data_IF_638507866063
#
_entry.id   IF_638507866063
#
_cell.length_a   1.000
_cell.length_b   1.000
_cell.length_c   1.000
_cell.angle_alpha   90.00
_cell.angle_beta   90.00
_cell.angle_gamma   90.00
#
_symmetry.space_group_name_H-M   'P 1'
#
loop_
_entity.id
_entity.type
_entity.pdbx_description
1 polymer ?
#
# COMPACT_ATOMS: atom_id res chain seq x y z
N UNK A 1 -6.59 8.43 -12.19
CA UNK A 1 -7.76 8.58 -11.02
C UNK A 1 -6.96 9.67 -10.62
N UNK A 2 -8.20 10.55 -9.16
CA UNK A 2 -7.60 11.99 -9.05
C UNK A 2 -7.06 10.94 -7.12
N UNK A 3 -6.21 12.42 -6.87
CA UNK A 3 -6.09 11.96 -5.49
C UNK A 3 -6.85 12.04 -4.40
N UNK A 4 -7.87 12.39 -4.79
CA UNK A 4 -9.34 12.27 -3.58
C UNK A 4 -9.92 11.25 -3.69
N UNK A 5 -9.95 9.78 -4.69
CA UNK A 5 -9.89 8.23 -4.06
C UNK A 5 -9.10 7.76 -3.91
N UNK A 6 -8.10 7.94 -3.37
CA UNK A 6 -6.93 7.43 -3.16
C UNK A 6 -7.00 7.92 -1.80
N UNK A 7 -7.67 8.87 -1.17
CA UNK A 7 -8.02 9.62 0.10
C UNK A 7 -9.09 8.53 0.81
N UNK A 8 -10.22 8.31 -0.34
CA UNK A 8 -11.77 7.79 0.10
C UNK A 8 -11.11 6.25 0.78
N UNK A 9 -10.40 5.68 -0.40
CA UNK A 9 -9.87 3.92 0.01
C UNK A 9 -9.05 3.98 1.57
N UNK A 10 -7.98 5.16 1.88
CA UNK A 10 -7.18 4.95 2.92
C UNK A 10 -8.84 5.32 4.24
N UNK A 11 -9.00 5.90 4.06
CA UNK A 11 -10.42 6.44 4.57
C UNK A 11 -11.06 5.09 5.40
N UNK A 12 -11.56 4.01 4.62
CA UNK A 12 -12.18 3.34 4.61
C UNK A 12 -11.63 2.05 4.97
N UNK A 13 -10.10 2.05 5.18
CA UNK A 13 -9.66 0.65 5.71
C UNK A 13 -9.92 0.36 6.67
N UNK A 14 -10.01 -1.11 6.65
CA UNK A 14 -10.63 -1.62 8.04
C UNK A 14 -12.48 -2.10 7.72
N UNK A 15 -13.13 -1.38 6.71
CA UNK A 15 -14.54 -1.73 6.32
C UNK A 15 -14.35 -3.06 5.24
N UNK A 16 -15.68 -4.09 5.43
CA UNK A 16 -15.59 -4.98 4.45
C UNK A 16 -16.27 -4.19 2.89
N UNK A 17 -16.01 -5.36 2.30
CA UNK A 17 -15.96 -5.48 0.61
C UNK A 17 -17.61 -5.02 0.95
N UNK A 18 -18.13 -5.84 1.11
CA UNK A 18 -19.99 -5.98 0.82
C UNK A 18 -20.01 -4.38 1.08
N UNK A 19 -19.62 -3.62 1.98
CA UNK A 19 -19.92 -2.59 2.77
C UNK A 19 -19.30 -1.14 1.64
N UNK A 20 -18.28 -1.66 1.25
CA UNK A 20 -17.39 -0.78 0.30
C UNK A 20 -18.30 -0.57 -1.26
N UNK A 21 -18.60 -1.75 -1.68
CA UNK A 21 -19.71 -1.64 -2.68
C UNK A 21 -20.74 -0.57 -2.51
N UNK A 22 -21.74 -1.18 -1.49
CA UNK A 22 -22.75 -0.64 -0.98
C UNK A 22 -23.10 0.84 -1.11
N UNK A 23 -21.66 1.26 -0.67
CA UNK A 23 -21.46 2.86 -0.49
C UNK A 23 -20.88 3.57 -1.94
N UNK A 24 -20.53 2.30 -2.85
CA UNK A 24 -20.07 2.83 -3.95
C UNK A 24 -18.50 3.32 -3.98
N UNK A 25 -17.78 2.67 -2.98
CA UNK A 25 -16.35 3.47 -2.64
C UNK A 25 -15.94 2.54 -3.59
N UNK A 26 -15.78 0.95 -4.19
CA UNK A 26 -15.03 0.46 -5.06
C UNK A 26 -16.50 -0.49 -5.61
N UNK A 27 -16.28 -0.89 -7.04
CA UNK A 27 -16.66 -1.67 -8.02
C UNK A 27 -17.10 -2.59 -7.43
N UNK A 28 -18.07 -3.43 -7.70
CA UNK A 28 -18.64 -4.75 -7.64
C UNK A 28 -18.02 -5.82 -8.48
N UNK A 29 -16.65 -5.52 -7.98
CA UNK A 29 -15.64 -7.29 -8.62
C UNK A 29 -15.24 -8.53 -8.02
N UNK A 30 -14.98 -9.05 -8.20
CA UNK A 30 -14.55 -10.45 -7.36
C UNK A 30 -13.26 -10.03 -6.74
N UNK A 31 -13.19 -10.28 -5.63
CA UNK A 31 -11.80 -10.61 -4.68
C UNK A 31 -11.47 -12.02 -5.52
N UNK A 32 -10.08 -11.84 -6.02
CA UNK A 32 -9.46 -12.89 -6.95
C UNK A 32 -8.23 -13.37 -5.33
N UNK A 33 -7.96 -15.00 -4.95
CA UNK A 33 -7.03 -15.68 -4.84
C UNK A 33 -5.70 -16.11 -5.67
N UNK A 34 -4.72 -15.14 -5.50
CA UNK A 34 -3.79 -15.67 -5.76
C UNK A 34 -3.14 -17.13 -5.73
N UNK A 35 -3.17 -17.61 -4.59
CA UNK A 35 -3.07 -19.38 -4.46
C UNK A 35 -4.01 -19.77 -3.19
N UNK A 36 -4.01 -20.58 -3.50
CA UNK A 36 -5.07 -21.56 -2.96
C UNK A 36 -4.63 -21.70 -1.15
N UNK A 37 -5.38 -21.14 -0.55
CA UNK A 37 -5.58 -21.06 1.29
C UNK A 37 -4.57 -19.71 1.91
N UNK A 38 -4.90 -18.88 1.19
CA UNK A 38 -3.93 -17.54 1.26
C UNK A 38 -4.82 -16.80 1.89
N UNK A 39 -4.81 -16.17 3.16
CA UNK A 39 -4.94 -14.96 4.15
C UNK A 39 -5.79 -13.99 3.72
N UNK A 40 -5.25 -13.95 2.26
CA UNK A 40 -5.21 -12.54 2.27
C UNK A 40 -6.02 -12.36 0.28
N UNK A 41 -6.83 -11.68 0.12
CA UNK A 41 -7.67 -11.92 -1.48
C UNK A 41 -7.05 -10.04 -1.97
N UNK A 42 -7.35 -9.90 -3.40
CA UNK A 42 -6.92 -8.90 -4.13
C UNK A 42 -7.85 -8.47 -4.49
N UNK A 43 -8.19 -7.35 -5.38
CA UNK A 43 -8.24 -6.37 -6.29
C UNK A 43 -7.67 -6.06 -6.74
N UNK A 44 -7.71 -5.17 -8.13
CA UNK A 44 -6.93 -4.58 -8.79
C UNK A 44 -8.03 -3.43 -9.27
N UNK A 45 -8.56 -2.43 -8.71
CA UNK A 45 -9.76 -1.43 -9.45
C UNK A 45 -8.62 -0.80 -10.65
N UNK A 46 -7.62 -0.56 -10.77
CA UNK A 46 -6.89 0.15 -11.70
C UNK A 46 -5.37 -0.36 -11.64
N UNK A 47 -4.35 -0.09 -12.62
CA UNK A 47 -3.21 0.11 -13.81
C UNK A 47 -2.25 0.47 -12.26
N UNK A 48 -1.63 -0.68 -11.78
CA UNK A 48 -0.65 -0.12 -10.69
C UNK A 48 -1.32 0.04 -9.20
N UNK A 49 -2.43 0.41 -9.08
CA UNK A 49 -3.47 0.18 -7.67
C UNK A 49 -3.72 -1.41 -7.57
N UNK A 50 -3.28 -1.88 -6.32
CA UNK A 50 -3.84 -3.20 -5.26
C UNK A 50 -5.05 -2.99 -4.06
N UNK A 51 -5.97 -3.48 -3.96
CA UNK A 51 -6.50 -3.83 -2.40
C UNK A 51 -6.33 -4.63 -2.26
N UNK A 52 -6.12 -5.20 -0.77
CA UNK A 52 -5.80 -6.69 -0.69
C UNK A 52 -7.18 -6.44 1.01
N UNK A 53 -7.48 -7.68 0.96
CA UNK A 53 -8.45 -8.26 1.99
C UNK A 53 -8.52 -9.18 2.51
N UNK A 54 -8.58 -9.39 3.74
CA UNK A 54 -8.57 -10.57 4.71
C UNK A 54 -9.94 -11.85 4.20
N UNK A 55 -9.02 -12.97 3.67
CA UNK A 55 -10.13 -13.99 3.27
C UNK A 55 -11.43 -14.27 4.18
N UNK A 56 -10.92 -14.38 5.37
CA UNK A 56 -12.06 -14.88 5.68
C UNK A 56 -13.09 -13.83 6.44
N UNK A 57 -12.79 -12.72 6.93
CA UNK A 57 -13.72 -11.48 7.18
C UNK A 57 -14.01 -10.47 5.72
N UNK A 58 -13.48 -10.57 4.54
CA UNK A 58 -13.23 -9.52 3.56
C UNK A 58 -13.31 -8.44 3.87
N UNK A 59 -12.79 -8.04 5.59
CA UNK A 59 -11.82 -6.74 5.96
C UNK A 59 -11.00 -6.11 4.55
N UNK A 60 -11.09 -4.56 4.40
CA UNK A 60 -10.19 -4.55 3.48
C UNK A 60 -8.84 -3.71 4.07
N UNK A 61 -7.81 -4.69 3.91
CA UNK A 61 -6.47 -4.58 4.97
C UNK A 61 -5.35 -3.80 4.43
N UNK A 62 -4.98 -3.19 3.21
CA UNK A 62 -4.02 -2.82 2.86
C UNK A 62 -4.31 -2.27 1.59
N UNK A 63 -4.21 -0.50 1.11
CA UNK A 63 -4.21 -0.64 -0.41
C UNK A 63 -2.36 -0.55 -1.02
N UNK A 64 -2.24 -0.63 -2.03
CA UNK A 64 -0.85 -0.65 -2.55
C UNK A 64 -0.80 -0.23 -4.00
N UNK A 65 0.01 1.39 -3.68
CA UNK A 65 0.25 2.08 -4.95
C UNK A 65 1.44 1.88 -5.40
N UNK A 66 2.00 0.92 -6.94
CA UNK A 66 3.36 1.33 -7.54
C UNK A 66 3.32 2.07 -7.97
N UNK A 67 4.65 3.25 -7.53
CA UNK A 67 5.17 3.86 -8.33
C UNK A 67 6.34 4.04 -9.11
N UNK A 68 7.23 2.85 -8.88
CA UNK A 68 8.27 2.45 -9.65
C UNK A 68 7.71 0.93 -10.05
N UNK A 69 8.33 0.50 -11.20
CA UNK A 69 8.43 -0.54 -12.07
C UNK A 69 9.51 -1.62 -11.11
N UNK A 70 9.57 -2.50 -10.33
CA UNK A 70 10.48 -3.09 -10.11
C UNK A 70 10.56 -4.49 -10.38
N UNK A 71 9.98 -5.08 -11.16
CA UNK A 71 10.16 -6.24 -11.64
C UNK A 71 9.03 -6.30 -13.60
N UNK A 72 9.52 -7.18 -14.29
CA UNK A 72 8.49 -7.22 -15.35
C UNK A 72 6.89 -7.34 -15.12
N UNK A 73 6.61 -7.92 -14.16
CA UNK A 73 5.03 -8.15 -13.89
C UNK A 73 4.43 -6.99 -12.91
N UNK A 74 5.44 -6.25 -12.55
CA UNK A 74 4.93 -5.17 -11.70
C UNK A 74 4.50 -3.81 -12.81
N UNK A 75 3.22 -3.43 -12.51
CA UNK A 75 2.78 -2.15 -13.74
C UNK A 75 2.77 -0.50 -12.70
N UNK A 76 3.31 0.84 -13.09
CA UNK A 76 3.31 1.36 -12.52
C UNK A 76 2.16 2.24 -12.73
N UNK A 77 1.69 2.86 -11.49
CA UNK A 77 -0.22 3.18 -11.19
C UNK A 77 0.72 5.04 -11.73
N UNK A 78 0.15 5.54 -12.39
CA UNK A 78 0.44 7.40 -13.15
C UNK A 78 -0.77 8.22 -13.06
N UNK A 79 -1.47 8.19 -11.78
CA UNK A 79 -2.43 8.82 -11.21
C UNK A 79 -1.86 10.41 -10.57
N UNK A 80 -2.64 10.67 -9.81
CA UNK A 80 -2.80 11.74 -8.94
C UNK A 80 -2.30 11.15 -7.46
N UNK A 81 -1.64 11.59 -6.46
CA UNK A 81 -1.67 10.88 -5.17
C UNK A 81 -2.05 12.22 -4.01
N UNK A 82 -2.77 11.77 -3.25
CA UNK A 82 -2.71 13.10 -2.23
C UNK A 82 -1.48 13.69 -1.63
N UNK A 83 -1.36 15.20 -1.24
CA UNK A 83 -0.05 15.33 -0.25
C UNK A 83 -0.27 14.60 0.90
N UNK A 84 1.18 13.79 1.61
CA UNK A 84 2.12 14.77 1.27
C UNK A 84 3.23 14.14 -0.06
N UNK A 85 2.29 12.43 -0.68
CA UNK A 85 3.03 12.10 -1.24
C UNK A 85 2.69 12.64 -3.12
N UNK A 86 3.88 12.15 -3.52
CA UNK A 86 4.61 12.05 -4.74
C UNK A 86 5.17 11.07 -5.42
N UNK A 87 5.11 11.41 -6.88
CA UNK A 87 6.11 10.62 -7.70
C UNK A 87 7.36 10.94 -8.00
N UNK A 88 8.58 9.84 -7.88
CA UNK A 88 10.01 10.42 -7.65
C UNK A 88 10.43 10.91 -5.95
N UNK A 89 10.03 10.37 -5.20
CA UNK A 89 10.09 10.97 -4.20
C UNK A 89 11.57 9.74 -3.79
N UNK A 90 12.58 9.78 -2.83
CA UNK A 90 13.55 9.19 -1.88
C UNK A 90 13.77 9.09 -0.83
N UNK A 91 14.19 8.36 -0.08
CA UNK A 91 14.42 8.55 1.28
C UNK A 91 14.43 9.72 1.84
N UNK A 92 15.31 10.59 1.24
CA UNK A 92 15.80 11.85 2.22
C UNK A 92 14.56 12.90 1.92
N UNK A 93 13.42 12.84 0.90
CA UNK A 93 12.48 13.25 0.96
C UNK A 93 11.56 12.66 1.61
N UNK A 94 11.18 11.98 1.99
CA UNK A 94 10.34 11.11 2.70
C UNK A 94 10.67 11.34 4.20
N UNK A 95 12.23 12.02 4.65
CA UNK A 95 12.74 12.14 5.53
C UNK A 95 12.03 13.62 5.60
N UNK A 96 12.52 14.46 5.13
CA UNK A 96 12.18 15.79 4.96
C UNK A 96 10.41 16.03 5.45
N UNK A 97 9.97 15.48 4.89
CA UNK A 97 8.36 15.95 4.91
C UNK A 97 7.80 14.98 6.45
N UNK A 98 8.22 13.97 6.68
CA UNK A 98 7.40 13.40 7.55
C UNK A 98 8.41 12.93 9.12
N UNK A 99 9.85 13.30 8.68
CA UNK A 99 10.55 13.47 10.31
C UNK A 99 10.98 11.59 9.88
N UNK A 100 10.93 11.05 10.81
CA UNK A 100 12.11 9.89 11.51
C UNK A 100 10.49 8.74 11.42
N UNK A 101 10.99 7.69 10.36
CA UNK A 101 10.02 6.45 10.71
C UNK A 101 9.84 5.78 12.30
N UNK A 102 8.89 5.75 12.56
CA UNK A 102 8.94 4.64 13.77
C UNK A 102 9.02 3.12 13.62
N UNK A 103 9.00 2.46 12.52
CA UNK A 103 9.67 1.37 12.13
C UNK A 103 10.32 1.30 11.05
N UNK A 104 11.98 0.54 10.48
CA UNK A 104 12.55 0.47 9.82
C UNK A 104 12.89 -0.64 9.46
N UNK A 105 12.90 -1.11 7.77
CA UNK A 105 14.00 -2.20 7.85
C UNK A 105 14.55 -1.91 6.65
N UNK A 106 16.20 -1.93 6.69
CA UNK A 106 16.83 -1.50 5.85
C UNK A 106 17.25 -2.71 4.39
N UNK A 107 17.93 -1.96 3.69
CA UNK A 107 18.34 -3.46 2.41
C UNK A 107 18.86 -4.49 2.74
N UNK A 108 18.22 -5.30 2.12
CA UNK A 108 19.16 -7.36 2.37
C UNK A 108 19.42 -7.58 0.81
N UNK A 109 20.78 -8.04 0.86
CA UNK A 109 21.68 -9.02 0.24
C UNK A 109 20.47 -9.96 -0.39
N UNK A 110 20.04 -10.16 -1.72
CA UNK A 110 19.54 -11.57 -1.62
C UNK A 110 20.11 -12.58 -2.47
N UNK A 111 20.60 -13.90 -2.39
CA UNK A 111 20.90 -14.44 -3.63
C UNK A 111 21.01 -14.19 -4.59
N UNK A 112 22.53 -14.64 -6.05
CA UNK A 112 21.87 -14.20 -6.99
C UNK A 112 20.68 -15.42 -7.19
N UNK A 113 20.08 -14.70 -8.60
CA UNK A 113 20.50 -13.85 -9.31
C UNK A 113 19.34 -12.33 -8.54
N UNK A 114 18.91 -12.69 -7.37
CA UNK A 114 18.28 -11.83 -7.00
C UNK A 114 18.45 -10.17 -6.59
N UNK A 115 19.66 -10.15 -5.81
CA UNK A 115 20.92 -8.78 -5.75
C UNK A 115 20.53 -8.24 -4.80
N UNK A 116 20.12 -6.96 -4.59
CA UNK A 116 19.92 -6.36 -3.18
C UNK A 116 18.67 -5.58 -3.34
N UNK A 117 17.60 -5.89 -2.33
CA UNK A 117 16.37 -5.14 -1.95
C UNK A 117 16.96 -3.78 -1.10
N UNK A 118 15.70 -2.79 -1.68
CA UNK A 118 15.81 -1.56 -1.01
C UNK A 118 15.67 -1.19 0.40
N UNK A 119 14.71 -2.62 1.40
CA UNK A 119 14.15 -2.22 2.76
C UNK A 119 12.47 -1.42 2.39
N UNK A 120 12.24 -0.53 3.93
CA UNK A 120 10.99 -0.11 4.09
C UNK A 120 11.37 0.75 5.22
N UNK A 121 10.50 1.70 4.93
CA UNK A 121 9.87 2.45 6.53
C UNK A 121 8.61 2.99 6.76
N UNK A 122 7.80 3.18 7.95
CA UNK A 122 6.83 3.45 8.22
C UNK A 122 6.38 4.27 9.06
N UNK A 123 5.47 5.31 8.42
CA UNK A 123 4.77 6.44 9.16
C UNK A 123 3.65 5.94 9.82
N UNK A 124 3.31 6.21 10.64
CA UNK A 124 1.52 6.56 11.18
C UNK A 124 1.24 7.45 11.03
N UNK A 125 -0.07 7.32 10.18
CA UNK A 125 -1.16 8.40 9.40
C UNK A 125 -1.51 9.47 10.85
N UNK A 126 -2.02 10.43 10.06
CA UNK A 126 -2.75 11.65 11.91
C UNK A 126 -3.60 10.91 12.54
N UNK A 127 -3.61 10.40 13.52
CA UNK A 127 -4.19 9.47 14.55
C UNK A 127 -5.75 9.98 14.72
N UNK A 128 -6.04 11.32 14.50
CA UNK A 128 -7.21 11.56 14.76
C UNK A 128 -8.20 11.14 13.55
N UNK A 129 -7.40 11.46 12.45
CA UNK A 129 -8.00 11.32 11.28
C UNK A 129 -8.01 9.59 10.95
N UNK A 130 -6.72 8.99 11.09
CA UNK A 130 -6.52 7.40 10.78
C UNK A 130 -5.65 6.92 12.22
N UNK A 131 -6.63 6.66 12.97
CA UNK A 131 -5.78 6.01 14.15
C UNK A 131 -4.94 4.66 14.69
N UNK A 132 -6.07 4.25 13.28
CA UNK A 132 -5.53 1.94 12.81
C UNK A 132 -4.49 2.36 11.85
N UNK A 133 -3.98 3.24 11.19
CA UNK A 133 -3.37 3.09 9.96
C UNK A 133 -1.99 3.87 9.76
N UNK A 134 -0.95 3.05 9.05
CA UNK A 134 0.17 3.42 8.85
C UNK A 134 0.23 3.35 7.38
N UNK A 135 1.20 3.92 6.98
CA UNK A 135 1.95 4.11 5.57
C UNK A 135 2.97 3.85 5.70
N UNK A 136 3.48 3.09 4.44
CA UNK A 136 5.15 1.82 4.54
C UNK A 136 5.36 2.38 3.22
N UNK A 137 6.62 2.93 3.31
CA UNK A 137 7.41 3.50 1.70
C UNK A 137 8.22 2.35 2.00
N UNK A 138 8.00 1.48 0.62
CA UNK A 138 9.29 0.57 0.01
C UNK A 138 10.41 1.68 -0.87
N UNK A 139 11.42 0.68 -0.79
CA UNK A 139 12.44 1.22 -1.59
C UNK A 139 12.90 0.47 -2.65
N UNK A 140 13.59 0.90 -3.71
CA UNK A 140 14.51 0.47 -4.56
C UNK A 140 15.98 0.31 -3.93
N UNK A 141 16.69 -0.81 -4.06
CA UNK A 141 18.30 -0.89 -3.88
C UNK A 141 18.88 0.89 -3.96
N UNK A 142 18.30 1.65 -4.95
CA UNK A 142 18.93 3.25 -5.16
C UNK A 142 18.49 3.94 -4.08
N UNK A 143 17.37 3.45 -2.85
CA UNK A 143 16.41 4.43 -1.86
C UNK A 143 15.69 5.27 -2.35
N UNK A 144 15.05 5.04 -3.76
CA UNK A 144 13.84 5.69 -5.01
C UNK A 144 12.71 4.94 -3.92
N UNK A 145 11.35 5.69 -3.84
CA UNK A 145 10.30 5.23 -3.54
C UNK A 145 9.55 4.55 -4.79
N UNK A 146 9.56 2.96 -4.46
CA UNK A 146 8.89 2.09 -5.64
C UNK A 146 7.26 1.60 -5.21
N UNK A 147 7.08 2.03 -3.68
CA UNK A 147 5.54 1.50 -3.77
C UNK A 147 5.58 2.06 -2.20
N UNK A 148 3.88 2.56 -2.47
CA UNK A 148 3.04 3.34 -0.63
C UNK A 148 2.49 2.11 -0.68
N UNK A 149 2.23 1.68 0.67
CA UNK A 149 1.57 0.78 1.16
C UNK A 149 0.89 1.44 2.36
N UNK A 150 -0.81 1.85 1.99
CA UNK A 150 -1.46 2.27 3.38
C UNK A 150 -2.17 0.96 3.72
N UNK A 151 -1.65 0.71 5.22
CA UNK A 151 -2.28 -0.91 5.63
C UNK A 151 -2.84 -0.31 7.35
N UNK A 152 -3.51 -1.59 7.91
CA UNK A 152 -3.86 -1.43 9.29
C UNK A 152 -2.46 -1.53 10.39
N UNK A 153 -2.51 -0.96 11.54
CA UNK A 153 -1.67 -1.17 12.10
C UNK A 153 -2.08 -2.34 12.98
N UNK A 154 -2.81 -2.78 13.45
CA UNK A 154 -3.65 -3.72 14.07
C UNK A 154 -4.41 -4.69 13.07
N UNK A 155 -4.06 -5.87 13.21
CA UNK A 155 -4.41 -6.82 11.78
C UNK A 155 -4.67 -8.03 12.65
N UNK A 156 -6.11 -7.70 13.57
CA UNK A 156 -6.65 -8.70 14.51
C UNK A 156 -6.88 -10.13 13.15
N UNK A 157 -5.75 -10.98 12.71
CA UNK A 157 -5.48 -12.05 12.72
C UNK A 157 -5.42 -12.87 13.44
N UNK A 158 -6.92 -12.90 14.27
CA UNK A 158 -7.32 -14.25 14.79
C UNK A 158 -7.46 -15.38 14.47
#
# INVERSE_FOLDING_TARGET
MSNSKIEIWIENLGQRHDALIAREIIQNQPLIELYPGRDLLYLEPETGISLSFLGKTKRFEALFVTLLKSTPSTTEYKGELPEPYSAGMNQSDVHTILGMPFEAKGPIKMPQPMGQTGGWEAYRLDPEKHPNVKVVFQYTATMQVKTLVFTLIDKDHD
#
